data_IF_403494745450
#
_entry.id   IF_403494745450
#
_cell.length_a   1.000
_cell.length_b   1.000
_cell.length_c   1.000
_cell.angle_alpha   90.00
_cell.angle_beta   90.00
_cell.angle_gamma   90.00
#
_symmetry.space_group_name_H-M   'P 1'
#
loop_
_entity.id
_entity.type
_entity.pdbx_description
1 polymer ?
#
# COMPACT_ATOMS: atom_id res chain seq x y z
N UNK A 1 -50.10 -30.03 55.98
CA UNK A 1 -48.67 -30.26 55.40
C UNK A 1 -47.90 -29.91 53.80
N UNK A 2 -47.10 -29.13 54.00
CA UNK A 2 -46.03 -28.85 53.05
C UNK A 2 -46.35 -28.73 51.34
N UNK A 3 -45.32 -28.49 50.58
CA UNK A 3 -45.52 -26.85 50.28
C UNK A 3 -45.27 -26.40 48.31
N UNK A 4 -45.95 -25.00 48.77
CA UNK A 4 -45.72 -24.28 47.32
C UNK A 4 -43.95 -24.61 46.62
N UNK A 5 -43.65 -25.98 45.64
CA UNK A 5 -42.41 -25.72 45.05
C UNK A 5 -42.23 -24.49 44.08
N UNK A 6 -41.42 -24.09 44.21
CA UNK A 6 -40.97 -23.06 43.94
C UNK A 6 -39.99 -23.66 42.71
N UNK A 7 -40.34 -23.66 41.63
CA UNK A 7 -39.56 -23.82 40.31
C UNK A 7 -38.39 -22.91 40.05
N UNK A 8 -37.24 -23.60 40.78
CA UNK A 8 -36.07 -22.98 40.14
C UNK A 8 -35.88 -21.40 38.54
N UNK A 9 -35.13 -21.02 38.83
CA UNK A 9 -34.51 -20.23 37.82
C UNK A 9 -33.83 -20.58 36.98
N UNK A 10 -34.06 -22.05 36.60
CA UNK A 10 -32.88 -22.81 35.65
C UNK A 10 -32.95 -23.15 34.21
N UNK A 11 -34.26 -21.99 33.52
CA UNK A 11 -34.61 -22.12 32.17
C UNK A 11 -34.43 -20.98 31.63
N UNK A 12 -33.92 -20.43 31.80
CA UNK A 12 -33.21 -18.93 31.27
C UNK A 12 -32.02 -18.83 30.19
N UNK A 13 -31.05 -19.91 30.81
CA UNK A 13 -29.87 -20.08 30.42
C UNK A 13 -29.35 -21.03 29.27
N UNK A 14 -30.64 -21.10 28.00
CA UNK A 14 -30.59 -22.01 26.94
C UNK A 14 -30.79 -21.40 25.90
N UNK A 15 -31.19 -19.84 25.76
CA UNK A 15 -31.50 -19.62 24.41
C UNK A 15 -30.84 -18.12 24.78
N UNK A 16 -29.58 -17.74 24.67
CA UNK A 16 -29.14 -16.59 24.03
C UNK A 16 -27.69 -16.60 23.69
N UNK A 17 -27.04 -18.35 23.04
CA UNK A 17 -26.08 -17.79 22.32
C UNK A 17 -26.40 -17.98 20.86
N UNK A 18 -26.68 -16.79 20.35
CA UNK A 18 -26.97 -16.45 19.40
C UNK A 18 -25.61 -15.67 19.00
N UNK A 19 -24.60 -16.54 18.30
CA UNK A 19 -23.62 -15.85 17.34
C UNK A 19 -22.96 -14.54 17.22
N UNK A 20 -22.67 -14.25 18.98
CA UNK A 20 -21.47 -13.86 18.41
C UNK A 20 -20.25 -14.19 18.50
N UNK A 21 -20.03 -14.31 17.70
CA UNK A 21 -18.81 -14.85 16.38
C UNK A 21 -18.49 -13.18 16.30
N UNK A 22 -17.11 -13.25 17.39
CA UNK A 22 -16.82 -12.02 16.53
C UNK A 22 -15.86 -12.55 15.72
N UNK A 23 -16.67 -11.85 14.22
CA UNK A 23 -15.90 -11.82 13.24
C UNK A 23 -14.84 -10.60 13.37
N UNK A 24 -13.70 -11.32 14.07
CA UNK A 24 -12.47 -10.64 13.96
C UNK A 24 -12.30 -10.79 12.52
N UNK A 25 -12.30 -9.94 11.10
CA UNK A 25 -11.90 -9.99 10.47
C UNK A 25 -10.35 -9.95 10.77
N UNK A 26 -9.73 -11.18 10.73
CA UNK A 26 -8.41 -11.00 10.48
C UNK A 26 -7.92 -10.49 9.99
N UNK A 27 -7.26 -9.09 9.51
CA UNK A 27 -6.60 -8.00 8.66
C UNK A 27 -5.57 -8.96 8.07
N UNK A 28 -6.27 -9.87 6.63
CA UNK A 28 -5.14 -10.51 6.09
C UNK A 28 -4.20 -9.41 5.13
N UNK A 29 -3.11 -9.54 5.68
CA UNK A 29 -1.80 -9.27 4.97
C UNK A 29 -2.40 -9.29 3.55
N UNK A 30 -2.90 -8.32 2.65
CA UNK A 30 -3.12 -8.95 1.31
C UNK A 30 -1.51 -9.04 0.53
N UNK A 31 -1.17 -10.20 0.88
CA UNK A 31 0.06 -11.08 0.26
C UNK A 31 -0.47 -11.68 -1.56
N UNK A 32 0.22 -11.62 -1.85
CA UNK A 32 -0.01 -11.81 -3.65
C UNK A 32 1.03 -13.58 -2.82
N UNK A 33 -0.45 -14.47 -2.91
CA UNK A 33 0.19 -16.12 -2.54
C UNK A 33 0.89 -16.77 -3.94
N UNK A 34 1.45 -17.58 -3.64
CA UNK A 34 1.44 -18.89 -4.72
C UNK A 34 0.31 -20.12 -4.74
N UNK A 35 0.63 -20.68 -5.23
CA UNK A 35 -0.82 -21.92 -5.42
C UNK A 35 -0.38 -22.54 -4.44
N UNK A 36 0.32 -22.74 -3.34
CA UNK A 36 0.37 -23.45 -2.38
C UNK A 36 0.51 -22.99 -0.91
N UNK A 37 -0.01 -21.33 -1.29
CA UNK A 37 -0.27 -20.38 -0.20
C UNK A 37 0.93 -19.44 0.59
N UNK A 38 2.13 -19.77 -0.44
CA UNK A 38 3.02 -18.79 0.59
C UNK A 38 3.39 -17.29 0.16
N UNK A 39 3.44 -16.84 0.38
CA UNK A 39 3.70 -15.11 0.38
C UNK A 39 4.76 -14.93 -0.52
N UNK A 40 4.71 -14.21 -1.57
CA UNK A 40 5.35 -13.84 -3.14
C UNK A 40 6.53 -12.88 -2.59
N UNK A 41 7.22 -12.87 -2.04
CA UNK A 41 8.28 -11.66 -1.34
C UNK A 41 9.41 -11.58 -2.81
N UNK A 42 9.21 -10.68 -3.74
CA UNK A 42 10.77 -10.91 -4.83
C UNK A 42 11.47 -9.87 -4.68
N UNK A 43 11.48 -8.20 -3.58
CA UNK A 43 12.27 -7.22 -3.05
C UNK A 43 12.65 -6.59 -4.77
N UNK A 44 13.52 -5.81 -4.68
CA UNK A 44 13.94 -5.10 -5.85
C UNK A 44 15.36 -6.45 -6.14
N UNK A 45 15.69 -6.50 -7.27
CA UNK A 45 16.65 -7.38 -7.99
C UNK A 45 17.46 -6.58 -8.68
N UNK A 46 16.88 -5.57 -9.71
CA UNK A 46 17.72 -4.59 -10.14
C UNK A 46 17.01 -3.54 -10.36
N UNK A 47 17.45 -2.36 -10.48
CA UNK A 47 17.30 -0.99 -10.00
C UNK A 47 17.68 -0.18 -11.24
N UNK A 48 17.12 0.15 -11.84
CA UNK A 48 18.18 1.24 -13.18
C UNK A 48 18.85 2.13 -12.43
N UNK A 49 20.14 2.78 -13.47
CA UNK A 49 20.41 4.15 -13.28
C UNK A 49 20.00 5.36 -12.72
N UNK A 50 20.36 6.04 -11.85
CA UNK A 50 19.23 7.38 -11.84
C UNK A 50 18.21 6.88 -10.73
N UNK A 51 17.68 5.57 -10.50
CA UNK A 51 16.76 5.16 -9.44
C UNK A 51 17.52 5.24 -7.95
N UNK A 52 17.37 5.90 -7.00
CA UNK A 52 17.64 5.28 -5.43
C UNK A 52 16.38 4.85 -4.75
N UNK A 53 16.95 3.84 -4.70
CA UNK A 53 16.08 3.19 -3.34
C UNK A 53 16.50 2.89 -2.04
N UNK A 54 16.05 3.72 -1.24
CA UNK A 54 15.97 4.01 0.18
C UNK A 54 15.51 3.12 1.26
N UNK A 55 14.46 2.36 0.95
CA UNK A 55 13.76 1.23 1.88
C UNK A 55 12.78 0.62 0.50
N UNK A 56 13.25 -0.68 0.48
CA UNK A 56 12.66 -2.09 -0.57
C UNK A 56 11.48 -2.77 0.33
N UNK A 57 10.71 -3.23 -0.24
CA UNK A 57 9.66 -3.74 -0.05
C UNK A 57 9.84 -4.85 1.38
N UNK A 58 8.89 -4.92 2.66
CA UNK A 58 9.69 -5.87 3.59
C UNK A 58 11.18 -5.37 3.93
N UNK A 59 11.64 -4.66 3.81
CA UNK A 59 13.00 -4.12 4.47
C UNK A 59 12.69 -4.44 6.02
N UNK A 60 13.66 -4.44 6.46
CA UNK A 60 13.95 -4.14 7.93
C UNK A 60 13.87 -2.43 7.89
N UNK A 61 13.22 -2.01 9.16
CA UNK A 61 13.05 -0.65 9.39
C UNK A 61 14.07 -0.38 10.47
N UNK A 62 15.07 0.34 9.77
CA UNK A 62 16.66 1.04 10.38
C UNK A 62 16.74 1.95 10.08
N UNK A 63 16.78 2.93 11.21
CA UNK A 63 17.50 4.20 11.37
C UNK A 63 18.81 4.63 11.73
N UNK A 64 19.80 4.68 10.97
CA UNK A 64 21.69 4.99 11.17
C UNK A 64 22.05 3.14 11.75
N UNK A 65 21.34 2.47 11.00
CA UNK A 65 22.06 0.79 12.19
C UNK A 65 20.99 0.65 13.73
N UNK A 66 19.80 1.27 13.62
CA UNK A 66 19.62 1.16 14.74
C UNK A 66 17.75 0.62 14.67
N UNK A 67 17.45 -0.84 15.04
CA UNK A 67 15.76 -0.69 14.58
C UNK A 67 15.25 -0.36 15.20
N UNK A 68 13.78 0.23 14.24
CA UNK A 68 12.53 1.01 14.94
C UNK A 68 11.46 0.29 14.49
N UNK A 69 10.64 0.63 15.27
CA UNK A 69 9.25 0.10 15.23
C UNK A 69 7.90 1.10 14.94
N UNK A 70 7.34 0.97 14.07
CA UNK A 70 6.09 2.01 14.41
C UNK A 70 4.57 0.95 15.28
N UNK A 71 4.46 1.43 15.97
CA UNK A 71 3.35 0.87 16.87
C UNK A 71 2.12 1.57 16.48
N UNK A 72 1.63 1.05 15.58
CA UNK A 72 -0.06 0.83 15.30
C UNK A 72 -1.10 0.55 16.78
N UNK A 73 -2.47 1.09 16.75
CA UNK A 73 -3.29 0.83 17.59
C UNK A 73 -3.51 -0.86 17.82
N UNK A 74 -3.58 -1.52 16.70
CA UNK A 74 -3.50 -2.68 16.28
C UNK A 74 -2.62 -3.74 16.34
N UNK A 75 -1.29 -3.01 16.03
CA UNK A 75 -0.15 -3.96 14.91
C UNK A 75 1.27 -3.15 15.17
N UNK A 76 2.36 -4.02 15.66
CA UNK A 76 3.59 -3.39 15.69
C UNK A 76 4.22 -3.83 13.89
N UNK A 77 4.37 -2.87 13.32
CA UNK A 77 5.28 -2.86 12.01
C UNK A 77 6.47 -2.71 11.74
N UNK A 78 7.27 -3.80 11.40
CA UNK A 78 8.48 -3.83 11.68
C UNK A 78 9.48 -3.91 10.48
N UNK A 79 8.09 -4.00 9.22
CA UNK A 79 9.23 -4.16 8.02
C UNK A 79 8.38 -2.87 7.26
N UNK A 80 9.04 -2.78 6.28
CA UNK A 80 8.94 -1.55 4.83
C UNK A 80 7.61 -2.08 4.27
N UNK A 81 6.64 -1.07 4.24
CA UNK A 81 4.97 -1.85 3.75
C UNK A 81 4.93 -1.02 2.36
N UNK A 82 5.96 -0.87 1.48
CA UNK A 82 6.19 -0.11 0.40
C UNK A 82 7.61 -0.19 -0.50
N UNK A 83 7.95 0.54 -1.23
CA UNK A 83 9.24 1.17 -1.96
C UNK A 83 9.14 2.34 -1.66
N UNK A 84 10.56 3.12 -0.73
CA UNK A 84 10.90 4.67 -0.86
C UNK A 84 11.99 4.78 -2.38
N UNK A 85 11.36 5.86 -2.54
CA UNK A 85 11.85 6.33 -4.18
C UNK A 85 12.53 7.44 -3.48
N UNK A 86 13.90 7.75 -3.10
CA UNK A 86 14.37 8.70 -2.50
C UNK A 86 15.04 9.14 -3.74
N UNK A 87 14.21 11.19 -3.51
CA UNK A 87 14.72 11.65 -4.98
C UNK A 87 14.79 13.10 -3.92
N UNK A 88 15.47 14.12 -4.77
CA UNK A 88 14.90 15.50 -3.78
C UNK A 88 13.82 16.12 -4.00
N UNK A 89 13.86 16.48 -3.16
CA UNK A 89 12.23 17.65 -2.81
C UNK A 89 11.85 18.67 -4.00
N UNK A 90 10.84 19.08 -4.82
CA UNK A 90 10.96 19.25 -6.46
C UNK A 90 10.77 18.26 -7.58
N UNK A 91 11.72 17.06 -6.94
CA UNK A 91 11.41 16.00 -7.90
C UNK A 91 9.95 15.72 -8.41
N UNK A 92 10.14 15.76 -9.91
CA UNK A 92 8.43 15.56 -10.36
C UNK A 92 8.20 14.30 -10.35
N UNK A 93 6.94 13.88 -9.66
CA UNK A 93 6.34 12.44 -9.57
C UNK A 93 5.80 12.04 -10.55
N UNK A 94 5.78 11.22 -11.11
CA UNK A 94 4.55 10.83 -12.43
C UNK A 94 3.57 9.26 -11.88
N UNK A 95 2.85 9.15 -12.51
CA UNK A 95 1.99 8.24 -12.79
C UNK A 95 2.70 6.96 -12.81
N UNK A 96 2.39 5.80 -12.52
CA UNK A 96 3.18 4.73 -12.72
C UNK A 96 2.85 4.21 -13.60
N UNK A 97 1.13 3.91 -13.72
CA UNK A 97 0.63 3.36 -14.53
C UNK A 97 -1.02 4.40 -14.78
N UNK A 98 -1.57 3.92 -16.22
CA UNK A 98 -3.06 4.43 -16.57
C UNK A 98 -3.97 3.54 -15.36
N UNK A 99 -4.86 4.95 -14.76
CA UNK A 99 -5.87 4.42 -13.25
C UNK A 99 -6.82 6.11 -13.52
N UNK A 100 -7.92 5.60 -12.63
CA UNK A 100 -8.41 6.97 -11.99
C UNK A 100 -7.87 7.40 -10.81
N UNK A 101 -8.01 8.62 -10.39
CA UNK A 101 -7.50 9.13 -9.12
C UNK A 101 -8.79 8.66 -7.97
N UNK A 102 -9.18 7.54 -7.12
CA UNK A 102 -9.59 7.55 -5.70
C UNK A 102 -9.85 9.10 -4.87
N UNK A 103 -8.51 9.25 -4.57
CA UNK A 103 -8.40 10.42 -3.94
C UNK A 103 -7.11 11.02 -4.16
N UNK A 104 -7.22 12.17 -3.01
CA UNK A 104 -5.94 12.93 -3.86
C UNK A 104 -5.66 14.00 -1.81
N UNK A 105 -5.04 13.66 -1.17
CA UNK A 105 -4.89 14.16 0.31
C UNK A 105 -3.79 15.41 -0.12
N UNK A 106 -3.76 16.52 0.24
CA UNK A 106 -2.96 17.38 0.05
C UNK A 106 -1.86 18.14 0.59
N UNK A 107 -2.45 17.90 2.16
CA UNK A 107 -1.26 17.73 3.44
C UNK A 107 -1.91 17.19 4.69
N UNK A 108 -1.47 16.08 5.25
CA UNK A 108 -1.84 15.23 5.87
C UNK A 108 -0.72 15.82 6.82
N UNK A 109 -0.75 15.99 8.19
CA UNK A 109 0.37 16.55 9.48
C UNK A 109 1.56 16.04 9.61
N UNK A 110 1.40 14.50 9.34
CA UNK A 110 2.61 13.08 9.92
C UNK A 110 3.11 12.93 8.33
N UNK A 111 1.99 13.11 6.68
CA UNK A 111 2.41 12.06 5.90
C UNK A 111 2.84 13.11 4.70
N UNK A 112 2.15 14.31 4.78
CA UNK A 112 2.37 15.33 3.52
C UNK A 112 1.15 14.49 2.96
N UNK A 113 1.09 15.38 1.62
CA UNK A 113 0.32 15.17 0.34
C UNK A 113 0.56 13.52 0.04
N UNK A 114 -0.63 12.95 -0.43
CA UNK A 114 -0.61 11.88 -0.86
C UNK A 114 -1.80 11.53 -1.94
N UNK A 115 -1.77 10.51 -2.26
CA UNK A 115 -2.14 9.77 -4.11
C UNK A 115 -2.78 8.65 -4.00
N UNK A 116 -4.07 8.25 -4.30
CA UNK A 116 -4.38 6.79 -4.33
C UNK A 116 -4.84 6.69 -5.93
N UNK A 117 -4.00 5.98 -6.88
CA UNK A 117 -4.65 5.82 -7.80
C UNK A 117 -5.71 4.18 -8.40
N UNK A 118 -6.57 3.92 -9.03
CA UNK A 118 -6.94 2.84 -8.96
C UNK A 118 -7.20 2.41 -9.94
N UNK A 119 -6.52 1.30 -10.18
CA UNK A 119 -5.83 0.67 -11.87
C UNK A 119 -7.26 0.11 -12.06
N UNK A 120 -6.42 -0.32 -14.04
CA UNK A 120 -7.34 -1.25 -14.72
C UNK A 120 -7.66 -2.59 -14.24
N UNK A 121 -6.67 -3.11 -13.97
CA UNK A 121 -6.22 -4.48 -13.66
C UNK A 121 -6.50 -4.93 -12.12
N UNK A 122 -6.72 -6.46 -12.04
CA UNK A 122 -6.79 -7.72 -11.40
C UNK A 122 -5.61 -8.29 -10.64
N UNK A 123 -5.37 -8.02 -9.14
CA UNK A 123 -4.72 -9.89 -8.89
C UNK A 123 -4.95 -10.55 -8.21
N UNK A 124 -4.85 -12.25 -8.51
CA UNK A 124 -5.71 -12.89 -8.18
C UNK A 124 -4.60 -13.29 -6.86
N UNK A 125 -5.48 -13.13 -5.36
CA UNK A 125 -4.96 -12.91 -4.29
C UNK A 125 -5.57 -14.61 -2.92
N UNK A 126 -5.76 -15.30 -4.04
CA UNK A 126 -6.15 -16.87 -3.79
C UNK A 126 -8.00 -16.97 -2.98
N UNK A 127 -8.34 -16.13 -3.09
CA UNK A 127 -9.91 -15.97 -2.47
C UNK A 127 -10.75 -15.63 -2.94
N UNK A 128 -10.94 -16.44 -4.53
CA UNK A 128 -11.87 -16.17 -5.30
C UNK A 128 -12.07 -14.90 -6.16
N UNK A 129 -11.83 -14.80 -7.35
CA UNK A 129 -11.72 -13.46 -8.54
C UNK A 129 -10.82 -12.95 -8.19
N UNK A 130 -10.09 -11.84 -8.97
CA UNK A 130 -9.01 -10.99 -8.90
C UNK A 130 -9.29 -10.15 -8.07
N UNK A 131 -8.47 -9.73 -6.99
CA UNK A 131 -8.81 -8.44 -6.31
C UNK A 131 -8.43 -7.03 -6.97
N UNK A 132 -9.30 -5.45 -7.10
CA UNK A 132 -8.80 -4.29 -7.93
C UNK A 132 -6.97 -4.32 -7.76
N UNK A 133 -6.06 -3.82 -8.13
CA UNK A 133 -4.89 -3.11 -7.32
C UNK A 133 -5.24 -1.78 -7.33
N UNK A 134 -4.88 -1.10 -6.50
CA UNK A 134 -4.71 0.47 -6.54
C UNK A 134 -3.23 0.54 -5.69
N UNK A 135 -2.57 1.64 -6.34
CA UNK A 135 -1.48 2.51 -6.37
C UNK A 135 -1.33 3.94 -5.56
N UNK A 136 -0.45 3.66 -4.42
CA UNK A 136 -0.75 4.84 -3.36
C UNK A 136 1.04 5.57 -3.64
N UNK A 137 0.90 6.76 -3.57
CA UNK A 137 2.15 7.01 -3.62
C UNK A 137 1.83 8.62 -2.49
N UNK A 138 2.99 8.47 -1.43
CA UNK A 138 2.89 9.31 -0.39
C UNK A 138 3.97 10.54 -0.08
N UNK A 139 4.05 11.03 0.79
CA UNK A 139 5.49 11.80 0.97
C UNK A 139 5.89 12.92 -0.10
N UNK A 140 4.28 13.04 -1.13
CA UNK A 140 4.28 14.22 -2.43
C UNK A 140 3.60 15.26 -1.66
N UNK A 141 3.87 16.40 -2.89
CA UNK A 141 2.61 17.87 -3.18
C UNK A 141 2.36 17.12 -4.32
N UNK A 142 0.95 16.76 -4.01
CA UNK A 142 0.11 16.47 -5.42
C UNK A 142 -0.28 17.86 -6.32
N UNK A 143 -0.50 17.89 -7.44
CA UNK A 143 -0.68 18.86 -8.15
C UNK A 143 -2.35 19.19 -8.35
N UNK A 144 -2.50 20.79 -8.02
CA UNK A 144 -3.97 21.15 -7.55
C UNK A 144 -4.95 20.63 -8.35
N UNK A 145 -5.14 20.45 -9.88
CA UNK A 145 -5.40 19.65 -10.57
C UNK A 145 -6.64 18.21 -10.05
N UNK A 146 -5.50 17.90 -9.53
CA UNK A 146 -5.67 16.12 -9.27
C UNK A 146 -7.13 16.20 -8.28
N UNK A 147 -8.08 15.40 -8.23
CA UNK A 147 -9.33 15.06 -7.80
C UNK A 147 -9.62 13.86 -7.96
N UNK A 148 -10.41 13.15 -7.06
CA UNK A 148 -11.11 11.91 -7.23
C UNK A 148 -11.79 11.94 -8.67
N UNK A 149 -11.88 11.03 -9.53
CA UNK A 149 -12.02 10.30 -10.61
C UNK A 149 -11.48 10.46 -11.78
N UNK A 150 -10.46 11.72 -12.15
CA UNK A 150 -9.73 12.20 -12.39
C UNK A 150 -8.80 10.94 -13.51
N UNK A 151 -8.67 11.02 -14.25
CA UNK A 151 -7.87 10.09 -15.43
C UNK A 151 -6.63 10.20 -15.33
N UNK A 152 -5.70 9.43 -15.23
CA UNK A 152 -3.99 9.68 -14.73
C UNK A 152 -3.78 8.72 -16.58
N UNK A 153 -2.84 8.93 -16.96
CA UNK A 153 -1.78 8.23 -18.10
C UNK A 153 -0.31 7.74 -17.12
N UNK A 154 0.01 6.84 -17.46
CA UNK A 154 1.61 6.70 -17.29
C UNK A 154 2.51 7.48 -18.08
N UNK A 155 3.48 7.83 -16.58
CA UNK A 155 4.26 9.25 -17.04
C UNK A 155 3.70 10.50 -16.79
N UNK A 156 2.72 10.63 -16.65
CA UNK A 156 1.57 12.04 -16.53
C UNK A 156 1.99 12.60 -15.34
N UNK A 157 3.19 13.85 -15.21
CA UNK A 157 3.17 14.22 -14.00
C UNK A 157 1.88 14.59 -13.02
N UNK A 158 2.05 13.81 -11.23
CA UNK A 158 0.90 14.19 -10.80
C UNK A 158 1.06 14.97 -9.31
N UNK A 159 2.54 15.45 -9.55
CA UNK A 159 2.85 16.12 -8.29
C UNK A 159 4.50 15.81 -8.28
N UNK A 160 4.97 16.61 -7.27
CA UNK A 160 6.40 16.61 -6.48
C UNK A 160 6.58 16.01 -5.38
N UNK A 161 7.97 15.88 -4.99
CA UNK A 161 8.51 14.56 -4.06
C UNK A 161 8.49 15.94 -3.19
N UNK A 162 7.86 15.94 -1.67
CA UNK A 162 7.63 16.77 -1.04
C UNK A 162 8.78 17.17 0.09
N UNK A 163 9.66 18.31 0.32
CA UNK A 163 10.24 18.28 1.63
C UNK A 163 10.41 17.59 2.75
N UNK A 164 11.17 16.55 3.35
CA UNK A 164 11.52 16.21 4.58
C UNK A 164 11.16 17.36 5.70
N UNK A 165 11.17 16.51 6.43
CA UNK A 165 10.58 17.25 8.20
C UNK A 165 9.60 16.64 8.46
N UNK A 166 8.43 16.20 8.32
CA UNK A 166 7.50 15.43 8.84
C UNK A 166 7.93 13.94 9.24
N UNK A 167 7.23 13.69 10.41
CA UNK A 167 7.32 12.16 11.01
C UNK A 167 7.67 11.20 10.32
N UNK A 168 6.76 10.87 9.31
CA UNK A 168 6.56 9.77 8.53
C UNK A 168 7.63 9.94 7.29
N UNK A 169 8.26 10.94 7.17
CA UNK A 169 9.13 11.64 5.58
C UNK A 169 10.30 10.83 6.41
N UNK A 170 10.41 11.54 7.84
CA UNK A 170 11.86 11.57 8.33
C UNK A 170 12.76 12.96 7.84
N UNK A 171 14.14 12.79 7.76
CA UNK A 171 15.13 13.29 7.86
C UNK A 171 15.19 13.62 5.99
N UNK A 172 15.11 13.00 5.07
CA UNK A 172 15.49 12.45 3.71
C UNK A 172 14.39 13.04 2.98
N UNK A 173 13.77 13.48 1.96
CA UNK A 173 13.01 13.76 1.08
C UNK A 173 13.00 12.30 0.29
N UNK A 174 11.41 11.57 -0.04
CA UNK A 174 11.05 10.45 -0.88
C UNK A 174 9.86 10.00 -1.28
N UNK A 175 9.46 9.32 -2.12
CA UNK A 175 8.40 8.76 -2.58
C UNK A 175 8.06 7.76 -1.64
N UNK A 176 7.16 7.21 -0.77
CA UNK A 176 6.78 6.13 -0.66
C UNK A 176 5.64 5.39 -1.42
N UNK A 177 5.92 4.50 -1.92
CA UNK A 177 5.14 4.07 -3.31
C UNK A 177 4.60 2.54 -2.54
N UNK A 178 3.31 2.51 -3.25
CA UNK A 178 2.40 1.17 -2.20
C UNK A 178 2.01 0.43 -3.34
N UNK A 179 1.93 -0.77 -3.63
CA UNK A 179 0.40 -1.61 -4.36
C UNK A 179 -0.39 -2.07 -3.37
N UNK A 180 -1.91 -1.85 -3.66
CA UNK A 180 -2.90 -2.26 -2.42
C UNK A 180 -3.94 -3.02 -3.40
N UNK A 181 -4.31 -3.89 -2.91
CA UNK A 181 -6.04 -4.63 -2.72
C UNK A 181 -6.83 -4.20 -2.22
N UNK A 182 -6.62 -3.03 -1.41
CA UNK A 182 -8.11 -2.22 -1.25
C UNK A 182 -8.05 -0.83 -0.77
N UNK A 183 -8.46 0.16 -1.01
CA UNK A 183 -8.70 1.59 -0.94
C UNK A 183 -9.14 2.46 0.45
N UNK A 184 -9.74 1.80 1.70
CA UNK A 184 -9.85 1.71 2.42
C UNK A 184 -8.82 1.83 3.56
N UNK A 185 -7.66 1.53 3.74
CA UNK A 185 -6.72 0.92 4.61
C UNK A 185 -5.34 0.76 3.97
N UNK A 186 -4.24 1.33 4.54
CA UNK A 186 -2.99 0.94 4.02
C UNK A 186 -2.75 -0.63 4.38
N UNK A 187 -3.18 -1.44 5.77
CA UNK A 187 -2.66 -2.55 5.62
C UNK A 187 -2.87 -3.51 4.40
N UNK A 188 -3.15 -3.12 3.47
CA UNK A 188 -4.12 -4.50 2.15
C UNK A 188 -2.41 -4.32 1.30
N UNK A 189 -1.60 -4.10 1.36
CA UNK A 189 -0.46 -3.69 0.74
C UNK A 189 -0.16 -5.38 0.30
N UNK A 190 0.95 -5.36 -0.85
CA UNK A 190 1.63 -6.40 -1.77
C UNK A 190 2.72 -5.84 -2.15
N UNK A 191 3.53 -6.72 -2.21
CA UNK A 191 5.24 -6.11 -2.88
C UNK A 191 5.09 -5.77 -4.07
N UNK A 192 5.19 -4.66 -4.04
CA UNK A 192 4.94 -3.74 -5.68
C UNK A 192 5.75 -3.97 -6.81
N UNK A 193 6.87 -4.64 -5.96
CA UNK A 193 8.26 -5.76 -7.16
C UNK A 193 7.51 -6.93 -8.21
N UNK A 194 6.32 -7.40 -8.09
CA UNK A 194 5.82 -8.11 -8.64
C UNK A 194 5.22 -7.80 -10.06
N UNK A 195 5.16 -6.28 -9.73
CA UNK A 195 4.57 -5.99 -10.92
C UNK A 195 5.33 -4.88 -12.19
N UNK A 196 6.38 -4.60 -12.11
CA UNK A 196 7.13 -4.22 -12.84
C UNK A 196 7.33 -4.09 -14.23
N UNK A 197 7.32 -3.77 -14.84
CA UNK A 197 7.21 -3.52 -16.75
C UNK A 197 8.03 -4.81 -16.92
N UNK A 198 9.83 -4.53 -16.91
CA UNK A 198 10.59 -5.58 -16.88
C UNK A 198 10.96 -6.95 -16.19
N UNK A 199 9.80 -7.22 -15.40
CA UNK A 199 9.25 -8.23 -14.77
C UNK A 199 9.90 -7.95 -13.14
N UNK A 200 9.23 -9.40 -12.69
CA UNK A 200 9.67 -8.95 -11.09
C UNK A 200 10.68 -8.62 -10.68
N UNK A 201 10.90 -8.32 -9.36
CA UNK A 201 11.96 -7.67 -8.89
C UNK A 201 13.07 -6.65 -10.03
N UNK A 202 12.69 -6.30 -11.18
CA UNK A 202 13.43 -5.46 -11.93
C UNK A 202 12.65 -3.86 -12.05
N UNK A 203 12.90 -3.16 -11.25
CA UNK A 203 12.16 -1.77 -11.45
C UNK A 203 12.28 -1.47 -12.63
N UNK A 204 11.23 -1.03 -13.41
CA UNK A 204 11.35 -0.19 -14.32
C UNK A 204 10.87 1.40 -14.97
N UNK A 205 12.13 1.68 -15.34
CA UNK A 205 11.96 2.71 -15.93
C UNK A 205 10.89 3.47 -17.08
N UNK A 206 9.94 4.86 -16.94
CA UNK A 206 8.73 5.32 -17.63
C UNK A 206 9.88 5.57 -18.80
N UNK A 207 9.41 4.53 -20.06
CA UNK A 207 9.49 5.34 -21.39
C UNK A 207 8.59 5.82 -22.73
N UNK A 208 8.57 6.77 -23.00
CA UNK A 208 7.23 7.74 -23.64
C UNK A 208 6.82 7.00 -25.12
N UNK A 209 8.04 6.30 -25.19
CA UNK A 209 8.29 5.72 -26.63
C UNK A 209 7.17 3.93 -26.72
N UNK A 210 7.36 3.47 -25.16
CA UNK A 210 6.62 2.43 -24.83
C UNK A 210 5.38 2.14 -24.10
N UNK A 211 4.22 1.50 -24.45
CA UNK A 211 3.28 1.68 -23.87
C UNK A 211 3.74 0.72 -22.44
N UNK A 212 3.29 1.24 -21.26
CA UNK A 212 3.33 0.46 -19.71
C UNK A 212 2.04 -0.82 -20.27
N UNK A 213 2.27 -2.09 -20.35
CA UNK A 213 1.89 -3.19 -20.39
C UNK A 213 0.67 -3.54 -19.13
N UNK A 214 -0.46 -4.20 -19.44
CA UNK A 214 -1.66 -4.16 -18.70
C UNK A 214 -0.88 -5.13 -17.73
N UNK A 215 -1.43 -4.56 -16.44
CA UNK A 215 -0.33 -5.38 -15.25
C UNK A 215 0.56 -4.75 -14.86
N UNK A 216 1.06 -4.10 -15.24
CA UNK A 216 2.63 -3.72 -15.21
C UNK A 216 2.21 -2.21 -14.77
N UNK A 217 3.52 -2.13 -13.79
CA UNK A 217 3.68 -0.60 -13.55
C UNK A 217 5.58 -0.14 -13.60
N UNK A 218 5.62 1.55 -13.87
CA UNK A 218 6.60 1.62 -13.93
C UNK A 218 7.49 2.59 -12.40
N UNK A 219 8.64 3.14 -12.24
CA UNK A 219 8.65 4.18 -11.11
C UNK A 219 8.27 5.07 -11.12
N UNK A 220 7.82 5.84 -9.87
CA UNK A 220 7.02 6.71 -9.84
C UNK A 220 7.76 8.06 -10.12
N UNK A 221 9.46 8.22 -10.34
CA UNK A 221 10.27 8.83 -10.87
C UNK A 221 10.81 8.72 -11.84
N UNK A 222 11.23 9.69 -12.61
CA UNK A 222 12.14 9.66 -14.16
C UNK A 222 13.25 9.21 -13.68
N UNK A 223 13.81 7.55 -14.47
CA UNK A 223 15.27 7.45 -14.51
C UNK A 223 16.37 8.65 -15.27
N UNK A 224 17.53 8.47 -14.73
CA UNK A 224 18.57 9.40 -15.31
C UNK A 224 19.69 8.42 -15.58
#
# INVERSE_FOLDING_TARGET
MLPLQLFSLRQFAALCLLAVALLIGTIVHAQVYTSDGSSVLVGAKLVPRGINLCNDYASKRDYSGAPYRVVEPDRIVTRHEGIDFCASAGTPVIAPVAGTIRWAIKDHPLRGGQVLIKTGFRVNAGLGGGKPVYIGLVHITPLDTLRRGSRVKPGQVIGHVRKAGLVEIGSRPHVHFTARICDTTHKCHFDPNLLWQDGPGKVSCFRAEQAVAKGRIVAPIACR
#
